data_IF_006854221948
#
_entry.id   IF_006854221948
#
_cell.length_a   1.000
_cell.length_b   1.000
_cell.length_c   1.000
_cell.angle_alpha   90.00
_cell.angle_beta   90.00
_cell.angle_gamma   90.00
#
_symmetry.space_group_name_H-M   'P 1'
#
loop_
_entity.id
_entity.type
_entity.pdbx_description
1 polymer ?
#
# COMPACT_ATOMS: atom_id res chain seq x y z
N UNK A 1 -13.74 10.99 -8.12
CA UNK A 1 -12.16 11.84 -7.40
C UNK A 1 -11.77 10.49 -7.48
N UNK A 2 -10.40 9.88 -7.92
CA UNK A 2 -9.68 8.86 -7.10
C UNK A 2 -9.19 8.18 -6.53
N UNK A 3 -10.31 7.82 -5.64
CA UNK A 3 -10.02 7.57 -4.15
C UNK A 3 -9.07 6.30 -3.98
N UNK A 4 -8.24 6.04 -5.07
CA UNK A 4 -7.00 5.25 -4.75
C UNK A 4 -5.93 5.69 -4.76
N UNK A 5 -4.66 5.07 -4.23
CA UNK A 5 -3.26 5.49 -3.82
C UNK A 5 -2.27 4.30 -4.96
N UNK A 6 -1.59 4.25 -5.39
CA UNK A 6 -0.96 3.71 -5.99
C UNK A 6 0.42 3.45 -4.58
N UNK A 7 0.82 1.86 -4.02
CA UNK A 7 1.46 2.08 -3.02
C UNK A 7 1.92 0.91 -3.58
N UNK A 8 3.70 1.02 -2.71
CA UNK A 8 4.42 -0.45 -2.31
C UNK A 8 4.33 -0.50 -1.29
N UNK A 9 3.77 -1.71 -0.79
CA UNK A 9 3.45 -2.88 0.63
C UNK A 9 4.65 -3.69 0.82
N UNK A 10 5.15 -3.29 1.89
CA UNK A 10 6.95 -4.64 2.02
C UNK A 10 5.86 -5.50 3.23
N UNK A 11 5.71 -6.79 2.71
CA UNK A 11 4.68 -7.87 3.59
C UNK A 11 6.09 -8.95 4.30
N UNK A 12 6.19 -9.46 5.41
CA UNK A 12 6.32 -10.48 6.08
C UNK A 12 5.60 -11.97 5.81
N UNK A 13 6.77 -12.45 4.72
CA UNK A 13 6.55 -13.99 4.26
C UNK A 13 6.86 -15.17 5.69
N UNK A 14 5.99 -15.91 5.79
CA UNK A 14 5.49 -16.79 7.04
C UNK A 14 7.11 -17.78 7.09
N UNK A 15 7.72 -18.18 6.43
CA UNK A 15 9.13 -18.74 6.39
C UNK A 15 10.22 -18.10 5.04
N UNK A 16 10.05 -16.70 4.72
CA UNK A 16 11.25 -16.84 4.21
C UNK A 16 11.81 -15.12 4.25
N UNK A 17 12.60 -14.07 3.59
CA UNK A 17 12.80 -12.71 3.45
C UNK A 17 11.48 -12.28 2.89
N UNK A 18 11.33 -11.08 3.52
CA UNK A 18 10.14 -10.03 3.41
C UNK A 18 9.89 -9.77 1.77
N UNK A 19 8.32 -9.88 1.36
CA UNK A 19 8.14 -9.74 0.55
C UNK A 19 7.75 -8.24 -0.26
N UNK A 20 7.57 -7.90 -1.23
CA UNK A 20 7.24 -6.61 -1.65
C UNK A 20 5.66 -6.60 -2.78
N UNK A 21 5.25 -5.59 -2.74
CA UNK A 21 3.52 -5.97 -3.67
C UNK A 21 3.81 -4.59 -4.19
N UNK A 22 2.94 -3.83 -4.98
CA UNK A 22 2.82 -3.16 -6.08
C UNK A 22 1.43 -3.33 -6.35
N UNK A 23 0.47 -2.39 -5.95
CA UNK A 23 -1.01 -2.47 -6.04
C UNK A 23 -1.39 -1.21 -6.11
N UNK A 24 -3.42 -1.12 -6.06
CA UNK A 24 -3.90 0.07 -5.71
C UNK A 24 -4.39 -0.49 -4.13
N UNK A 25 -4.25 0.98 -3.14
CA UNK A 25 -5.36 0.94 -1.75
C UNK A 25 -5.89 2.00 -1.96
N UNK A 26 -7.12 1.68 -1.24
CA UNK A 26 -7.91 2.95 -1.05
C UNK A 26 -7.26 4.03 -0.11
N UNK A 27 -7.44 5.41 -0.12
CA UNK A 27 -6.96 6.44 0.62
C UNK A 27 -7.22 6.39 2.21
N UNK A 28 -8.47 6.06 2.37
CA UNK A 28 -9.01 5.69 4.00
C UNK A 28 -8.44 4.39 4.64
N UNK A 29 -7.84 3.31 3.79
CA UNK A 29 -7.46 2.22 4.35
C UNK A 29 -5.48 3.15 4.51
N UNK A 30 -5.12 3.72 3.77
CA UNK A 30 -3.54 4.00 3.90
C UNK A 30 -3.96 4.57 5.12
N UNK A 31 -4.40 5.87 5.08
CA UNK A 31 -4.31 6.82 6.10
C UNK A 31 -4.44 5.66 7.73
N UNK A 32 -5.33 4.94 7.46
CA UNK A 32 -5.58 4.15 8.75
C UNK A 32 -4.50 3.24 8.99
N UNK A 33 -3.84 3.24 8.43
CA UNK A 33 -2.28 2.49 8.13
C UNK A 33 -1.70 3.29 8.94
N UNK A 34 -1.21 4.19 8.21
CA UNK A 34 0.18 5.03 8.57
C UNK A 34 -0.80 6.19 10.41
N UNK A 35 -2.01 6.17 10.46
CA UNK A 35 -2.64 6.60 11.74
C UNK A 35 -2.26 5.23 13.01
N UNK A 36 -1.49 4.21 12.92
CA UNK A 36 -1.98 3.06 13.74
C UNK A 36 -3.03 2.56 14.06
N UNK A 37 -4.48 2.84 13.23
CA UNK A 37 -5.66 2.58 13.61
C UNK A 37 -5.79 1.63 12.42
N UNK A 38 -4.87 0.45 11.92
CA UNK A 38 -4.67 -0.15 10.65
C UNK A 38 -6.18 -1.28 10.71
N UNK A 39 -6.66 -1.35 9.31
CA UNK A 39 -7.87 -2.36 9.90
C UNK A 39 -7.32 -3.91 9.78
N UNK A 40 -8.39 -5.04 10.11
CA UNK A 40 -7.63 -6.39 10.65
C UNK A 40 -6.93 -6.44 9.14
N UNK A 41 -7.56 -6.76 7.85
CA UNK A 41 -7.09 -6.88 6.46
C UNK A 41 -7.61 -5.62 5.64
N UNK A 42 -6.64 -5.30 4.53
CA UNK A 42 -6.30 -4.30 3.87
C UNK A 42 -7.04 -4.88 2.54
N UNK A 43 -7.61 -4.25 1.31
CA UNK A 43 -7.16 -4.81 0.32
C UNK A 43 -6.61 -4.18 -0.94
N UNK A 44 -5.66 -4.54 -1.89
CA UNK A 44 -4.51 -4.09 -2.72
C UNK A 44 -5.29 -4.81 -3.93
N UNK A 45 -5.54 -3.64 -4.40
CA UNK A 45 -6.32 -4.04 -6.24
C UNK A 45 -4.91 -3.71 -7.10
N UNK A 46 -5.21 -4.87 -7.96
CA UNK A 46 -4.23 -5.05 -9.44
C UNK A 46 -3.04 -5.38 -8.74
N UNK A 47 -2.71 -5.92 -7.68
CA UNK A 47 -1.26 -6.26 -7.08
C UNK A 47 -0.56 -7.22 -8.07
N UNK A 48 0.92 -6.68 -7.85
CA UNK A 48 1.76 -7.26 -8.22
C UNK A 48 2.98 -7.63 -7.69
N UNK A 49 3.37 -8.52 -7.45
CA UNK A 49 4.68 -8.90 -6.75
C UNK A 49 6.10 -8.96 -7.09
N UNK A 50 7.29 -8.71 -6.77
CA UNK A 50 8.47 -9.00 -7.54
C UNK A 50 9.07 -10.33 -7.11
N UNK A 51 8.53 -10.90 -6.75
CA UNK A 51 8.76 -12.39 -6.00
C UNK A 51 7.92 -13.56 -6.93
N UNK A 52 7.30 -13.16 -7.92
CA UNK A 52 6.46 -13.71 -8.72
C UNK A 52 5.48 -14.56 -8.19
N UNK A 53 4.77 -13.98 -6.88
CA UNK A 53 3.95 -14.27 -5.99
C UNK A 53 2.83 -14.34 -6.67
N UNK A 54 2.41 -13.36 -7.36
CA UNK A 54 1.32 -12.71 -8.48
C UNK A 54 1.75 -12.99 -9.73
N UNK A 55 1.54 -13.98 -10.44
CA UNK A 55 1.83 -13.85 -12.19
C UNK A 55 0.76 -13.41 -12.99
N UNK A 56 -0.09 -12.60 -12.25
CA UNK A 56 -1.16 -11.75 -13.51
C UNK A 56 -1.00 -10.69 -11.82
N UNK A 57 -1.91 -9.56 -12.48
CA UNK A 57 -2.90 -8.55 -11.41
C UNK A 57 -3.51 -8.78 -10.85
N UNK A 58 -3.97 -9.21 -9.77
CA UNK A 58 -4.72 -10.02 -9.02
C UNK A 58 -5.33 -8.93 -7.53
N UNK A 59 -6.43 -9.11 -7.01
CA UNK A 59 -6.87 -8.38 -6.10
C UNK A 59 -6.61 -9.20 -4.11
N UNK A 60 -5.64 -8.47 -3.70
CA UNK A 60 -5.02 -9.09 -2.38
C UNK A 60 -5.43 -8.73 -1.73
N UNK A 61 -5.80 -9.53 -0.65
CA UNK A 61 -6.48 -9.14 0.58
C UNK A 61 -5.33 -9.52 1.74
N UNK A 62 -4.73 -8.12 2.41
CA UNK A 62 -3.48 -8.58 3.60
C UNK A 62 -3.55 -8.47 4.61
N UNK A 63 -3.77 -9.37 5.71
CA UNK A 63 -3.27 -8.82 7.22
C UNK A 63 -2.63 -7.56 7.28
N UNK A 64 -3.34 -6.61 8.51
CA UNK A 64 -2.07 -5.34 8.55
C UNK A 64 -1.24 -5.70 9.33
N UNK A 65 -1.54 -7.04 10.13
CA UNK A 65 -0.17 -7.23 11.07
C UNK A 65 0.61 -7.69 10.47
N UNK A 66 0.76 -8.62 9.01
CA UNK A 66 1.99 -9.02 8.29
C UNK A 66 2.48 -7.44 6.96
N UNK A 67 1.76 -6.37 7.20
CA UNK A 67 2.51 -5.20 6.79
C UNK A 67 3.57 -4.85 7.91
N UNK A 68 5.04 -4.67 6.74
CA UNK A 68 5.87 -4.28 7.45
C UNK A 68 6.51 -2.53 7.25
N UNK A 69 6.09 -2.02 6.01
CA UNK A 69 6.24 -0.75 5.39
C UNK A 69 5.11 -1.06 4.26
N UNK A 70 4.75 0.44 4.12
CA UNK A 70 3.60 0.92 3.15
C UNK A 70 4.22 2.50 2.80
N UNK A 71 5.03 2.95 1.01
CA UNK A 71 4.88 3.86 0.51
C UNK A 71 3.67 4.30 -0.50
N UNK A 72 3.67 5.48 -1.01
CA UNK A 72 3.19 5.68 -2.03
C UNK A 72 4.02 5.81 -3.28
N UNK A 73 3.58 5.25 -4.54
CA UNK A 73 5.14 5.41 -5.58
C UNK A 73 4.61 6.47 -6.40
N UNK A 74 3.35 6.86 -6.51
CA UNK A 74 3.12 8.59 -7.01
C UNK A 74 3.26 9.56 -6.06
N UNK A 75 3.65 10.12 -5.56
CA UNK A 75 3.91 11.13 -4.53
C UNK A 75 3.41 12.17 -5.43
N UNK A 76 2.01 12.98 -5.86
CA UNK A 76 1.95 14.21 -6.21
C UNK A 76 2.66 15.01 -5.16
N UNK A 77 3.56 16.20 -5.64
CA UNK A 77 4.39 17.15 -5.17
C UNK A 77 3.41 17.69 -3.82
N UNK A 78 3.53 17.82 -2.53
CA UNK A 78 2.64 18.12 -1.52
C UNK A 78 2.23 19.48 -2.13
N UNK A 79 1.00 20.03 -1.62
CA UNK A 79 0.68 21.01 -2.63
C UNK A 79 1.50 22.21 -1.87
N UNK A 80 2.29 23.05 -3.09
CA UNK A 80 3.09 23.79 -2.02
C UNK A 80 1.87 25.31 -1.17
N UNK A 81 2.30 24.82 -0.42
CA UNK A 81 1.16 26.00 0.46
C UNK A 81 2.24 27.25 0.29
N UNK A 82 1.51 28.12 -0.91
CA UNK A 82 2.04 29.45 -1.28
C UNK A 82 2.22 30.06 -0.16
N UNK A 83 3.35 29.99 0.68
CA UNK A 83 3.51 30.88 1.94
C UNK A 83 2.85 32.46 1.32
N UNK A 84 2.00 33.25 1.77
CA UNK A 84 1.58 34.32 1.92
C UNK A 84 2.46 35.51 1.78
N UNK A 85 2.26 36.39 0.82
CA UNK A 85 3.98 37.57 1.04
C UNK A 85 3.45 38.43 1.59
#
# INVERSE_FOLDING_TARGET
MNEHLKVEVVVRAHNRESSVLQGWISQGDYRALCSGHAPGVVRLNDCQSDSGFVQRPEDLFLRSAYILSIEVLDRLPPPQSAMPR
#
